data_IF_977923433121
#
_entry.id   IF_977923433121
#
_cell.length_a   1.000
_cell.length_b   1.000
_cell.length_c   1.000
_cell.angle_alpha   90.00
_cell.angle_beta   90.00
_cell.angle_gamma   90.00
#
_symmetry.space_group_name_H-M   'P 1'
#
loop_
_entity.id
_entity.type
_entity.pdbx_description
1 polymer ?
#
# COMPACT_ATOMS: atom_id res chain seq x y z
N UNK A 1 8.70 26.19 2.72
CA UNK A 1 8.29 25.19 1.74
C UNK A 1 7.83 24.34 2.80
N UNK A 2 6.79 23.11 2.62
CA UNK A 2 6.24 22.22 3.44
C UNK A 2 7.56 21.38 3.24
N UNK A 3 7.72 21.01 3.80
CA UNK A 3 8.73 19.64 3.74
C UNK A 3 7.85 18.25 3.88
N UNK A 4 8.08 17.90 2.15
CA UNK A 4 6.74 16.76 2.08
C UNK A 4 8.00 15.38 2.19
N UNK A 5 7.67 15.09 3.40
CA UNK A 5 8.61 13.61 3.97
C UNK A 5 8.02 12.43 3.16
N UNK A 6 8.64 11.28 2.98
CA UNK A 6 8.93 9.88 1.99
C UNK A 6 9.34 8.55 2.98
N UNK A 7 8.82 7.95 2.08
CA UNK A 7 8.82 6.61 3.27
C UNK A 7 10.27 5.94 2.03
N UNK A 8 10.85 5.46 3.07
CA UNK A 8 11.76 4.45 2.45
C UNK A 8 11.42 2.71 2.57
N UNK A 9 11.69 2.19 1.85
CA UNK A 9 11.63 0.41 1.83
C UNK A 9 12.29 -0.44 0.94
N UNK A 10 13.55 -0.89 1.90
CA UNK A 10 14.65 -1.89 0.93
C UNK A 10 14.09 -3.29 0.93
N UNK A 11 13.36 -3.60 -0.27
CA UNK A 11 12.92 -5.02 -0.65
C UNK A 11 13.94 -5.95 -0.51
N UNK A 12 14.89 -6.38 -0.75
CA UNK A 12 16.36 -6.65 -0.58
C UNK A 12 16.30 -7.46 0.62
N UNK A 13 15.90 -6.76 2.25
CA UNK A 13 16.42 -6.75 3.40
C UNK A 13 14.85 -6.98 4.26
N UNK A 14 13.51 -7.23 3.32
CA UNK A 14 12.45 -7.13 3.80
C UNK A 14 12.07 -9.26 4.25
N UNK A 15 11.79 -9.31 5.35
CA UNK A 15 11.71 -10.51 5.95
C UNK A 15 9.92 -10.90 6.00
N UNK A 16 9.22 -10.06 5.81
CA UNK A 16 7.79 -10.01 5.90
C UNK A 16 6.80 -9.67 6.99
N UNK A 17 7.71 -9.63 8.41
CA UNK A 17 7.78 -9.58 9.63
C UNK A 17 6.12 -8.54 9.74
N UNK A 18 6.21 -7.65 8.96
CA UNK A 18 4.70 -7.36 9.54
C UNK A 18 4.56 -5.61 10.24
N UNK A 19 6.04 -5.66 10.87
CA UNK A 19 6.07 -4.88 11.84
C UNK A 19 5.89 -3.56 11.34
N UNK A 20 6.28 -2.92 9.73
CA UNK A 20 5.62 -1.75 9.12
C UNK A 20 3.70 -1.24 9.24
N UNK A 21 3.74 -2.86 8.94
CA UNK A 21 1.53 -2.32 8.69
C UNK A 21 1.13 -2.58 10.13
N UNK A 22 2.17 -3.11 11.62
CA UNK A 22 1.15 -3.26 12.46
C UNK A 22 1.46 -1.78 13.26
N UNK A 23 2.74 -1.08 13.05
CA UNK A 23 3.22 -0.01 13.56
C UNK A 23 2.61 1.31 13.14
N UNK A 24 1.99 1.16 11.31
CA UNK A 24 1.22 2.36 10.92
C UNK A 24 -0.39 2.02 11.72
N UNK A 25 -1.02 0.90 12.00
CA UNK A 25 -2.10 0.17 12.35
C UNK A 25 -1.93 1.19 14.01
N UNK A 26 -1.13 1.17 14.63
CA UNK A 26 -1.26 1.66 16.18
C UNK A 26 -1.11 2.98 15.81
N UNK A 27 -0.28 3.64 15.48
CA UNK A 27 -0.43 5.09 15.33
C UNK A 27 -1.91 5.91 14.57
N UNK A 28 -2.38 5.14 13.88
CA UNK A 28 -3.95 6.21 13.13
C UNK A 28 -4.74 5.42 13.67
N UNK A 29 -4.51 4.42 14.78
CA UNK A 29 -5.67 3.48 15.87
C UNK A 29 -6.83 3.34 14.47
N UNK A 30 -6.36 2.75 13.56
CA UNK A 30 -7.50 1.99 12.00
C UNK A 30 -8.38 1.04 12.72
N UNK A 31 -9.50 1.02 12.60
CA UNK A 31 -10.77 0.27 13.08
C UNK A 31 -10.03 -1.48 12.80
N UNK A 32 -10.62 -2.44 13.15
CA UNK A 32 -10.50 -3.99 13.17
C UNK A 32 -10.98 -4.24 11.41
N UNK A 33 -9.68 -4.90 10.76
CA UNK A 33 -9.74 -5.05 9.55
C UNK A 33 -9.28 -4.07 8.29
N UNK A 34 -9.00 -2.69 8.84
CA UNK A 34 -8.48 -1.73 7.85
C UNK A 34 -6.59 -1.33 8.37
N UNK A 35 -6.24 -1.48 7.42
CA UNK A 35 -4.45 -1.35 7.03
C UNK A 35 -4.18 -0.56 6.17
N UNK A 36 -3.74 0.69 6.36
CA UNK A 36 -3.67 1.68 5.33
C UNK A 36 -1.97 1.33 4.67
N UNK A 37 -1.19 0.31 5.39
CA UNK A 37 -0.21 -0.37 5.04
C UNK A 37 -0.30 -1.56 4.78
N UNK A 38 0.26 -2.20 4.00
CA UNK A 38 0.27 -3.55 3.59
C UNK A 38 1.51 -4.37 3.18
N UNK A 39 1.61 -5.62 4.20
CA UNK A 39 3.15 -6.32 3.46
C UNK A 39 2.28 -7.33 3.02
N UNK A 40 2.91 -7.29 1.72
CA UNK A 40 2.23 -8.51 0.45
C UNK A 40 3.12 -9.07 0.17
N UNK A 41 3.32 -10.74 0.20
CA UNK A 41 3.90 -11.67 -0.82
C UNK A 41 3.53 -12.00 -2.05
N UNK A 42 4.95 -12.00 -2.64
CA UNK A 42 5.23 -12.72 -3.69
C UNK A 42 5.97 -13.82 -3.83
N UNK A 43 5.20 -14.90 -4.21
CA UNK A 43 6.04 -16.55 -4.17
C UNK A 43 5.74 -17.30 -5.48
N UNK A 44 6.64 -18.04 -5.77
CA UNK A 44 6.58 -18.92 -6.88
C UNK A 44 7.80 -19.74 -7.11
N UNK A 45 7.29 -20.58 -8.29
CA UNK A 45 8.59 -21.34 -8.73
C UNK A 45 7.58 -22.97 -8.40
N UNK A 46 8.69 -23.69 -8.64
CA UNK A 46 8.40 -25.69 -8.92
C UNK A 46 9.37 -26.25 -8.07
N UNK A 47 9.15 -27.39 -8.12
CA UNK A 47 10.00 -28.74 -7.88
C UNK A 47 10.59 -28.61 -8.93
N UNK A 48 11.42 -29.42 -9.21
CA UNK A 48 12.38 -29.76 -10.06
C UNK A 48 13.17 -31.45 -9.54
N UNK A 49 12.52 -32.42 -10.32
CA UNK A 49 13.21 -34.11 -10.38
C UNK A 49 14.98 -33.79 -10.87
N UNK A 50 15.80 -33.97 -9.67
CA UNK A 50 17.40 -34.16 -10.08
C UNK A 50 17.71 -35.63 -9.80
N UNK A 51 17.70 -36.26 -10.39
CA UNK A 51 17.76 -37.85 -10.11
C UNK A 51 16.70 -38.44 -9.12
N UNK A 52 16.66 -39.09 -8.08
CA UNK A 52 15.84 -39.65 -7.19
C UNK A 52 15.57 -38.89 -6.08
N UNK A 53 16.41 -37.20 -6.62
CA UNK A 53 15.92 -36.31 -5.51
C UNK A 53 14.88 -35.22 -6.03
N UNK A 54 14.22 -34.45 -5.34
CA UNK A 54 13.53 -32.87 -5.73
C UNK A 54 14.25 -32.12 -5.08
N UNK A 55 14.68 -30.65 -6.05
CA UNK A 55 15.15 -29.55 -5.82
C UNK A 55 14.26 -29.02 -5.79
N UNK A 56 14.23 -27.66 -5.09
CA UNK A 56 13.45 -26.54 -5.12
C UNK A 56 13.96 -25.20 -5.92
N UNK A 57 13.31 -25.09 -6.42
CA UNK A 57 12.96 -23.55 -7.94
C UNK A 57 12.28 -22.89 -6.93
N UNK A 58 12.32 -22.51 -5.67
CA UNK A 58 11.24 -21.35 -5.24
C UNK A 58 11.98 -20.07 -5.31
N UNK A 59 11.03 -18.87 -5.30
CA UNK A 59 11.35 -17.67 -4.58
C UNK A 59 10.49 -16.98 -4.01
N UNK A 60 10.38 -16.71 -2.98
CA UNK A 60 9.51 -15.31 -2.02
C UNK A 60 10.02 -13.99 -1.95
N UNK A 61 9.40 -12.89 -1.67
CA UNK A 61 9.63 -11.67 -1.52
C UNK A 61 8.46 -10.82 -1.26
N UNK A 62 8.99 -9.81 -0.17
CA UNK A 62 7.66 -9.13 0.17
C UNK A 62 7.56 -7.86 -0.48
N UNK A 63 6.61 -6.89 -0.54
CA UNK A 63 6.48 -5.52 -0.43
C UNK A 63 5.39 -4.71 0.53
N UNK A 64 6.39 -4.01 0.82
CA UNK A 64 5.30 -2.87 2.02
C UNK A 64 4.54 -1.60 0.79
N UNK A 65 3.78 -2.06 0.88
CA UNK A 65 2.52 -1.04 0.10
C UNK A 65 1.55 0.00 0.96
N UNK A 66 1.36 1.40 0.61
CA UNK A 66 0.85 2.01 1.33
C UNK A 66 0.36 3.33 0.17
N UNK A 67 -0.59 3.89 0.26
CA UNK A 67 -1.04 5.30 -0.57
C UNK A 67 0.50 6.19 -0.50
N UNK A 68 1.05 6.41 -1.29
CA UNK A 68 2.16 7.06 -2.15
C UNK A 68 2.33 8.59 -2.34
N UNK A 69 1.08 8.80 -2.21
CA UNK A 69 0.53 10.65 -2.02
C UNK A 69 1.23 11.31 -3.05
N UNK A 70 0.95 10.87 -4.08
CA UNK A 70 0.88 11.37 -5.86
C UNK A 70 1.14 12.85 -5.85
N UNK A 71 2.04 13.68 -6.45
CA UNK A 71 2.52 14.94 -6.69
C UNK A 71 1.46 15.33 -7.45
N UNK A 72 0.53 14.77 -8.47
CA UNK A 72 -0.57 14.80 -9.56
C UNK A 72 -1.66 13.71 -8.88
N UNK A 73 -2.68 13.42 -8.11
CA UNK A 73 -3.32 12.70 -7.88
C UNK A 73 -4.54 12.48 -8.51
N UNK A 74 -4.26 11.40 -9.66
CA UNK A 74 -5.60 10.89 -9.75
C UNK A 74 -6.96 10.76 -8.91
N UNK A 75 -6.79 10.39 -7.92
CA UNK A 75 -8.16 9.88 -7.05
C UNK A 75 -8.53 11.54 -6.62
N UNK A 76 -8.11 12.72 -6.68
CA UNK A 76 -8.62 13.55 -6.03
C UNK A 76 -9.09 14.57 -7.30
N UNK A 77 -8.93 14.11 -8.48
CA UNK A 77 -9.49 14.66 -9.85
C UNK A 77 -10.59 13.47 -10.27
N UNK A 78 -10.52 12.80 -10.07
CA UNK A 78 -11.88 11.55 -10.40
C UNK A 78 -12.84 11.67 -9.07
N UNK A 79 -12.54 11.82 -7.76
CA UNK A 79 -13.72 11.77 -6.63
C UNK A 79 -14.76 12.92 -7.26
N UNK A 80 -16.01 12.82 -6.97
CA UNK A 80 -17.22 13.66 -7.64
C UNK A 80 -17.47 14.54 -6.84
N UNK A 81 -17.63 14.25 -5.62
CA UNK A 81 -18.22 14.63 -4.28
C UNK A 81 -16.77 15.95 -3.34
N UNK A 82 -15.95 15.45 -4.35
CA UNK A 82 -14.36 16.45 -3.93
C UNK A 82 -13.82 15.92 -2.27
N UNK A 83 -14.55 14.54 -1.91
CA UNK A 83 -14.10 14.12 -0.67
C UNK A 83 -12.61 13.96 -0.64
N UNK A 84 -12.04 13.27 -1.72
CA UNK A 84 -10.51 13.44 -1.49
C UNK A 84 -9.46 15.03 -1.75
N UNK A 85 -8.79 15.17 -0.92
CA UNK A 85 -8.16 16.33 -1.14
C UNK A 85 -6.53 16.22 -0.73
N UNK A 86 -5.87 17.28 -1.28
CA UNK A 86 -4.37 17.37 -0.94
C UNK A 86 -4.27 18.47 0.30
N UNK A 87 -4.09 18.06 0.96
CA UNK A 87 -3.28 19.00 2.08
C UNK A 87 -2.01 20.23 1.84
N UNK A 88 -1.63 20.83 2.36
CA UNK A 88 -0.46 21.56 2.17
C UNK A 88 0.85 21.08 2.56
N UNK A 89 1.06 20.07 3.07
CA UNK A 89 2.09 19.33 3.32
C UNK A 89 2.15 18.11 1.76
N UNK A 90 1.37 18.13 1.74
CA UNK A 90 1.16 17.13 0.28
C UNK A 90 0.60 15.75 0.60
N UNK A 91 0.10 15.53 2.01
CA UNK A 91 -0.47 14.92 2.31
C UNK A 91 -2.14 14.39 2.07
N UNK A 92 -2.21 12.91 0.91
CA UNK A 92 -3.85 13.27 0.28
C UNK A 92 -4.55 12.45 1.26
N UNK A 93 -5.57 12.84 1.65
CA UNK A 93 -6.48 12.16 2.72
C UNK A 93 -8.29 12.74 2.00
N UNK A 94 -9.21 11.16 3.09
CA UNK A 94 -10.62 11.66 3.16
C UNK A 94 -11.31 12.58 3.89
N UNK A 95 -12.21 13.35 3.11
CA UNK A 95 -12.74 14.16 4.39
C UNK A 95 -14.17 12.95 4.44
N UNK A 96 -14.43 12.55 4.66
CA UNK A 96 -15.74 11.28 5.27
C UNK A 96 -17.19 11.78 5.17
N UNK A 97 -17.12 13.50 5.81
CA UNK A 97 -18.56 14.13 5.45
C UNK A 97 -18.96 14.41 4.22
N UNK A 98 -18.09 13.87 2.99
CA UNK A 98 -18.51 13.98 1.98
C UNK A 98 -18.27 12.96 0.85
N UNK A 99 -17.38 11.76 1.15
CA UNK A 99 -17.52 10.61 0.66
C UNK A 99 -18.78 9.80 1.09
N UNK A 100 -19.08 9.63 -0.34
CA UNK A 100 -20.32 8.58 -0.42
C UNK A 100 -20.13 7.02 -1.02
N UNK A 101 -18.65 6.49 -0.84
CA UNK A 101 -18.24 5.28 -1.12
C UNK A 101 -18.60 4.70 -2.25
N UNK A 102 -18.23 5.66 -3.61
CA UNK A 102 -18.12 5.05 -4.80
C UNK A 102 -17.26 4.52 -5.45
N UNK A 103 -16.31 4.22 -4.90
CA UNK A 103 -14.72 3.30 -4.78
C UNK A 103 -14.08 4.03 -6.15
N UNK A 104 -14.52 4.94 -6.86
CA UNK A 104 -14.08 5.74 -7.87
C UNK A 104 -12.16 5.87 -7.81
N UNK A 105 -12.29 6.45 -6.76
CA UNK A 105 -10.85 6.71 -6.61
C UNK A 105 -9.72 5.53 -6.28
N UNK A 106 -10.78 4.23 -5.35
CA UNK A 106 -9.60 2.98 -5.85
C UNK A 106 -9.12 2.72 -7.40
N UNK A 107 -10.38 2.91 -8.18
CA UNK A 107 -10.38 2.36 -9.33
C UNK A 107 -9.23 3.13 -10.23
N UNK A 108 -9.53 4.02 -10.00
CA UNK A 108 -8.56 5.43 -10.45
C UNK A 108 -7.51 5.07 -10.04
N UNK A 109 -6.72 4.49 -8.64
CA UNK A 109 -4.89 4.06 -8.19
C UNK A 109 -4.91 3.23 -9.10
N UNK A 110 -3.31 3.29 -9.61
CA UNK A 110 -2.78 2.02 -9.98
C UNK A 110 -2.17 1.21 -9.01
N UNK A 111 -2.06 1.94 -7.44
CA UNK A 111 -1.77 0.87 -6.51
C UNK A 111 -2.99 0.44 -5.64
N UNK A 112 -4.36 0.43 -6.06
CA UNK A 112 -5.29 0.43 -5.00
C UNK A 112 -5.05 0.39 -3.34
N UNK A 113 -4.88 2.27 -3.48
CA UNK A 113 -4.26 2.73 -2.31
C UNK A 113 -5.80 3.06 -0.85
N UNK A 114 -6.61 3.84 -1.95
CA UNK A 114 -8.01 4.03 -1.11
C UNK A 114 -8.48 2.97 -0.55
#
# INVERSE_FOLDING_TARGET
MSERLGFYFDQSLCTGCKACQIACKDKHDTPLGVNWRRVVEFSGGSWQVVGDTFSPRVFAYYTSVACNHCEDPICVRVCPTTAMTVRADGTIFVDDSKCVGCRYCEWACPYSAP
#
